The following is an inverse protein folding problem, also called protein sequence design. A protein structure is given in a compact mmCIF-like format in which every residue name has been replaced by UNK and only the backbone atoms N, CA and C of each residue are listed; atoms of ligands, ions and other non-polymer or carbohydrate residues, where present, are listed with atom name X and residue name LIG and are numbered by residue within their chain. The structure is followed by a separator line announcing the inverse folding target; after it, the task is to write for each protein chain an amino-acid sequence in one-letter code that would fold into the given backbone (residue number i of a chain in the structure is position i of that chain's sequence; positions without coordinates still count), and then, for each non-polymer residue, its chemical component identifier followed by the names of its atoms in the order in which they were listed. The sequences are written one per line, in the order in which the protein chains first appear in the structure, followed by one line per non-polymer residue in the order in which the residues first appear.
data_IF_993839947427
#
_entry.id   IF_993839947427
#
_cell.length_a   1.000
_cell.length_b   1.000
_cell.length_c   1.000
_cell.angle_alpha   90.00
_cell.angle_beta   90.00
_cell.angle_gamma   90.00
#
_symmetry.space_group_name_H-M   'P 1'
#
loop_
_entity.id
_entity.type
_entity.pdbx_description
1 polymer ?
#
# COMPACT_ATOMS: atom_id res chain seq x y z
N UNK A 1 -12.20 8.78 20.24
CA UNK A 1 -11.88 7.26 19.46
C UNK A 1 -10.32 7.40 19.93
N UNK A 2 -10.63 6.06 20.35
CA UNK A 2 -8.84 5.33 21.11
C UNK A 2 -8.01 4.91 19.32
N UNK A 3 -7.46 5.86 19.14
CA UNK A 3 -6.51 5.90 17.63
C UNK A 3 -5.57 4.46 18.60
N UNK A 4 -4.85 4.58 19.20
CA UNK A 4 -3.36 3.37 19.68
C UNK A 4 -4.16 2.25 19.54
N UNK A 5 -5.45 1.66 20.15
CA UNK A 5 -6.42 0.51 20.29
C UNK A 5 -6.96 0.32 18.74
N UNK A 6 -7.16 0.92 17.86
CA UNK A 6 -7.56 1.15 16.36
C UNK A 6 -6.17 0.73 15.93
N UNK A 7 -5.52 1.39 15.60
CA UNK A 7 -4.08 0.82 15.05
C UNK A 7 -3.82 -0.84 15.38
N UNK A 8 -3.38 -1.06 17.01
CA UNK A 8 -3.09 -1.91 17.44
C UNK A 8 -3.97 -3.36 17.00
N UNK A 9 -4.85 -3.03 16.89
CA UNK A 9 -5.77 -4.21 16.47
C UNK A 9 -6.03 -4.14 15.04
N UNK A 10 -5.66 -2.95 13.87
CA UNK A 10 -5.63 -3.24 12.60
C UNK A 10 -4.03 -3.83 12.37
N UNK A 11 -2.95 -3.82 12.95
CA UNK A 11 -1.83 -4.42 13.32
C UNK A 11 -1.70 -5.70 13.16
N UNK A 12 -2.28 -6.31 14.93
CA UNK A 12 -3.03 -7.80 14.64
C UNK A 12 -3.83 -8.71 13.96
N UNK A 13 -4.70 -7.89 12.85
CA UNK A 13 -5.44 -8.27 11.74
C UNK A 13 -4.52 -8.59 10.52
N UNK A 14 -3.36 -7.80 10.38
CA UNK A 14 -2.55 -7.72 9.38
C UNK A 14 -2.57 -6.67 8.30
N UNK A 15 -2.90 -6.02 9.14
CA UNK A 15 -3.56 -4.41 8.24
C UNK A 15 -2.41 -3.90 7.69
N UNK A 16 -1.55 -3.21 7.08
CA UNK A 16 -0.28 -2.28 6.74
C UNK A 16 -0.62 -1.00 7.49
N UNK A 17 0.03 -0.04 7.24
CA UNK A 17 0.33 1.22 8.12
C UNK A 17 -0.71 2.20 7.49
N UNK A 18 -0.67 1.84 5.46
CA UNK A 18 -1.58 3.17 5.38
C UNK A 18 -2.92 2.49 5.34
N UNK A 19 -3.74 1.47 5.36
CA UNK A 19 -4.59 0.66 6.25
C UNK A 19 -5.27 1.38 7.31
N UNK A 20 -4.15 1.63 8.32
CA UNK A 20 -4.70 1.67 9.75
C UNK A 20 -5.36 3.03 9.74
N UNK A 21 -4.24 4.35 8.65
CA UNK A 21 -5.12 5.59 8.84
C UNK A 21 -6.01 5.21 7.95
N UNK A 22 -6.63 4.68 7.54
CA UNK A 22 -7.73 4.81 6.20
C UNK A 22 -8.70 4.56 7.61
N UNK A 23 -8.77 3.25 8.26
CA UNK A 23 -9.15 3.17 9.51
C UNK A 23 -9.54 3.85 10.84
N UNK A 24 -8.37 4.79 10.78
CA UNK A 24 -8.46 6.15 11.67
C UNK A 24 -9.40 7.52 11.00
N UNK A 25 -10.03 7.17 9.58
CA UNK A 25 -10.83 7.97 9.08
C UNK A 25 -9.74 9.76 8.70
N UNK A 26 -8.49 9.05 8.48
CA UNK A 26 -7.14 10.11 8.12
C UNK A 26 -7.87 10.76 6.75
N UNK A 27 -8.24 11.54 6.22
CA UNK A 27 -8.43 11.83 4.79
C UNK A 27 -7.44 12.80 4.22
N UNK A 28 -6.39 13.13 4.80
CA UNK A 28 -5.10 14.04 4.33
C UNK A 28 -4.32 13.51 3.27
N UNK A 29 -4.17 13.88 2.32
CA UNK A 29 -3.26 13.12 1.30
C UNK A 29 -1.88 12.99 1.56
N UNK A 30 -1.35 14.20 2.61
CA UNK A 30 0.36 13.69 3.09
C UNK A 30 0.62 13.05 4.12
N UNK A 31 -0.57 12.47 4.79
CA UNK A 31 -0.82 11.29 5.98
C UNK A 31 -0.42 9.84 4.55
N UNK A 32 -0.82 10.24 3.91
CA UNK A 32 0.01 8.52 2.61
C UNK A 32 0.95 8.78 2.21
N UNK A 33 1.51 9.82 1.88
CA UNK A 33 2.80 10.09 1.73
C UNK A 33 4.26 9.76 2.56
N UNK A 34 3.33 10.10 3.73
CA UNK A 34 4.57 10.19 4.47
C UNK A 34 3.95 9.00 6.17
N UNK A 35 3.26 7.80 5.64
CA UNK A 35 2.83 6.89 6.82
C UNK A 35 3.41 6.43 7.47
N UNK A 36 4.81 5.95 7.71
CA UNK A 36 5.35 5.84 9.09
C UNK A 36 5.75 6.94 9.94
N UNK A 37 5.95 8.13 9.80
CA UNK A 37 5.93 9.16 10.42
C UNK A 37 4.26 9.43 10.97
N UNK A 38 3.26 9.25 10.34
CA UNK A 38 1.88 9.37 10.68
C UNK A 38 1.84 8.48 12.19
N UNK A 39 1.90 7.09 11.45
CA UNK A 39 1.97 6.07 12.34
C UNK A 39 2.47 6.33 13.89
N UNK A 40 4.07 7.08 14.00
CA UNK A 40 4.68 6.80 15.34
C UNK A 40 4.75 7.88 15.48
N UNK A 41 4.06 9.02 15.08
CA UNK A 41 3.42 10.70 15.76
C UNK A 41 2.46 10.39 16.40
N UNK A 42 1.01 9.13 15.99
CA UNK A 42 -0.16 8.59 16.64
C UNK A 42 0.39 7.38 18.12
N UNK A 43 1.48 7.12 17.97
CA UNK A 43 2.21 6.13 18.90
C UNK A 43 2.71 7.32 19.92
N UNK A 44 3.57 7.73 19.52
CA UNK A 44 4.12 8.81 20.24
C UNK A 44 3.75 10.34 20.96
N UNK A 45 2.18 10.75 20.49
CA UNK A 45 1.58 11.65 21.08
C UNK A 45 0.87 11.11 22.78
N UNK A 46 2.34 10.61 23.74
CA UNK A 46 2.01 10.84 24.77
C UNK A 46 3.45 11.05 25.37
N UNK A 47 3.88 12.18 24.75
CA UNK A 47 5.80 12.81 25.10
C UNK A 47 6.97 12.44 24.14
N UNK A 48 7.27 14.16 24.04
CA UNK A 48 7.90 14.24 23.40
C UNK A 48 8.72 13.74 22.26
N UNK A 49 9.47 14.65 21.43
CA UNK A 49 9.76 14.74 20.13
C UNK A 49 11.63 14.63 20.52
N UNK A 50 12.08 13.63 19.80
CA UNK A 50 13.97 13.91 19.93
C UNK A 50 13.86 13.13 18.36
N UNK A 51 14.40 14.20 17.46
CA UNK A 51 14.98 13.39 15.95
C UNK A 51 15.84 12.54 16.02
N UNK A 52 16.50 11.93 15.04
CA UNK A 52 18.11 12.41 14.14
C UNK A 52 18.11 11.13 13.41
N UNK A 53 18.34 11.22 12.52
CA UNK A 53 19.57 10.96 11.28
C UNK A 53 19.92 10.04 11.26
N UNK A 54 20.25 9.50 9.78
CA UNK A 54 21.46 9.13 8.62
C UNK A 54 22.15 8.09 8.56
N UNK A 55 22.45 8.08 7.25
CA UNK A 55 23.26 7.41 6.68
C UNK A 55 23.10 5.73 6.15
N UNK A 56 23.15 5.17 4.76
CA UNK A 56 24.62 5.67 3.76
C UNK A 56 24.45 3.96 3.20
N UNK A 57 24.40 4.25 1.69
CA UNK A 57 24.65 2.86 0.43
C UNK A 57 26.21 2.55 0.96
N UNK A 58 26.24 1.15 0.07
CA UNK A 58 26.10 1.22 -1.32
C UNK A 58 26.09 -0.41 -1.95
N UNK A 59 26.57 -0.51 -3.05
CA UNK A 59 25.30 -2.05 -3.87
C UNK A 59 26.55 -2.99 -4.16
N UNK A 60 25.90 -3.70 -4.96
CA UNK A 60 26.72 -4.80 -5.89
C UNK A 60 26.05 -5.93 -6.96
N UNK A 61 26.77 -5.60 -8.25
CA UNK A 61 26.70 -6.18 -9.48
C UNK A 61 26.61 -7.81 -8.82
N UNK A 62 26.41 -8.24 -10.28
CA UNK A 62 26.15 -8.37 -11.83
C UNK A 62 26.23 -10.02 -12.12
N UNK A 63 25.35 -10.19 -13.54
CA UNK A 63 25.78 -10.67 -14.45
C UNK A 63 24.69 -10.95 -15.59
N UNK A 64 25.04 -11.03 -16.99
CA UNK A 64 24.28 -11.55 -18.06
C UNK A 64 24.25 -12.45 -18.75
N UNK A 65 23.17 -13.19 -19.12
CA UNK A 65 23.51 -13.99 -20.65
C UNK A 65 21.97 -14.29 -21.15
N UNK A 66 21.45 -13.69 -22.42
CA UNK A 66 20.85 -14.48 -23.30
C UNK A 66 19.71 -14.69 -23.41
N UNK A 67 19.39 -14.70 -25.09
CA UNK A 67 18.11 -14.48 -25.70
C UNK A 67 17.23 -15.92 -26.03
N UNK A 68 16.48 -16.07 -26.18
CA UNK A 68 15.58 -16.65 -27.32
C UNK A 68 14.02 -16.27 -27.54
N UNK A 69 13.95 -16.44 -28.49
CA UNK A 69 12.58 -15.64 -29.43
C UNK A 69 12.09 -17.04 -29.22
N UNK A 70 10.07 -16.63 -29.42
CA UNK A 70 8.93 -17.53 -30.09
C UNK A 70 7.90 -16.81 -29.36
N UNK A 71 7.19 -15.71 -31.12
CA UNK A 71 6.01 -14.84 -30.78
C UNK A 71 4.62 -15.66 -30.45
N UNK A 72 3.72 -15.34 -29.35
CA UNK A 72 2.65 -15.79 -29.25
C UNK A 72 1.95 -14.58 -28.31
N UNK A 73 0.53 -13.71 -29.12
CA UNK A 73 -0.15 -12.61 -28.67
C UNK A 73 -0.82 -13.09 -27.43
N UNK A 74 0.38 -12.88 -25.92
CA UNK A 74 -0.01 -12.70 -24.87
C UNK A 74 -0.04 -11.18 -24.17
N UNK A 75 -1.10 -11.20 -23.41
CA UNK A 75 -1.39 -10.10 -22.47
C UNK A 75 0.17 -10.92 -21.56
N UNK A 76 1.02 -9.98 -20.94
CA UNK A 76 2.35 -10.44 -20.46
C UNK A 76 1.48 -10.26 -19.01
N UNK A 77 1.35 -11.88 -18.54
CA UNK A 77 1.77 -11.61 -17.17
C UNK A 77 2.46 -11.25 -16.02
N UNK A 78 2.53 -10.88 -15.58
CA UNK A 78 3.70 -10.48 -14.43
C UNK A 78 3.98 -11.56 -13.67
N UNK A 79 5.29 -11.13 -14.03
CA UNK A 79 6.15 -12.56 -13.42
C UNK A 79 6.28 -12.69 -11.68
N UNK A 80 5.52 -13.90 -11.42
CA UNK A 80 5.35 -14.49 -9.98
C UNK A 80 6.68 -14.33 -9.11
N UNK A 81 6.89 -13.32 -8.86
CA UNK A 81 7.48 -13.16 -7.37
C UNK A 81 6.99 -13.93 -6.76
N UNK A 82 7.75 -14.74 -5.60
CA UNK A 82 6.73 -15.51 -4.20
C UNK A 82 7.16 -14.42 -3.41
N UNK A 83 5.74 -13.58 -2.70
CA UNK A 83 6.37 -12.84 -1.92
C UNK A 83 5.80 -13.71 -0.62
N UNK A 84 6.35 -13.41 0.47
CA UNK A 84 5.68 -14.20 2.01
C UNK A 84 4.20 -13.39 1.79
N UNK A 85 3.96 -14.43 1.54
CA UNK A 85 2.18 -13.94 2.23
C UNK A 85 1.92 -12.79 3.78
N UNK A 86 2.71 -13.34 4.36
CA UNK A 86 2.91 -12.70 5.79
C UNK A 86 3.11 -10.86 5.54
N UNK A 87 3.38 -10.68 4.88
CA UNK A 87 3.96 -9.12 4.32
C UNK A 87 2.36 -8.31 3.63
N UNK A 88 1.94 -9.40 2.96
CA UNK A 88 0.40 -8.75 2.02
C UNK A 88 -0.15 -7.85 3.16
N UNK A 89 -0.90 -6.83 2.94
CA UNK A 89 -1.97 -6.10 3.84
C UNK A 89 -3.31 -7.38 4.02
N UNK A 90 -3.74 -7.70 4.25
CA UNK A 90 -4.81 -7.91 4.33
C UNK A 90 -6.23 -7.33 3.63
N UNK A 91 -6.46 -6.16 4.29
CA UNK A 91 -7.11 -5.35 3.32
C UNK A 91 -6.92 -5.26 2.03
N UNK A 92 -5.83 -4.50 1.63
CA UNK A 92 -5.79 -3.40 0.82
C UNK A 92 -5.14 -4.88 -0.59
N UNK A 93 -4.39 -5.58 -0.18
CA UNK A 93 -4.16 -6.60 -0.85
C UNK A 93 -2.30 -5.99 -1.58
N UNK A 94 -2.09 -5.63 -0.92
CA UNK A 94 -0.84 -5.38 -1.57
C UNK A 94 -0.72 -3.53 -1.96
N UNK A 95 -1.92 -2.95 -2.61
CA UNK A 95 -2.47 -1.93 -3.55
C UNK A 95 -1.72 -0.40 -2.79
N UNK A 96 -1.65 -0.04 -1.33
CA UNK A 96 -1.03 0.77 -0.13
C UNK A 96 0.33 0.65 0.05
N UNK A 97 0.85 -0.45 -0.51
CA UNK A 97 2.40 -0.97 0.13
C UNK A 97 3.29 -0.09 -1.27
N UNK A 98 4.17 0.61 -0.64
CA UNK A 98 5.32 1.04 -1.19
C UNK A 98 5.84 0.76 -2.16
N UNK A 99 6.43 -0.25 -1.46
CA UNK A 99 7.25 -1.40 -2.04
C UNK A 99 6.92 -1.97 -4.19
N UNK A 100 5.84 -2.05 -3.79
CA UNK A 100 4.61 -2.60 -4.97
C UNK A 100 5.18 -1.40 -6.53
N UNK A 101 4.92 -0.12 -5.62
CA UNK A 101 4.57 1.15 -7.02
C UNK A 101 5.67 1.18 -7.63
N UNK A 102 6.40 1.38 -7.82
CA UNK A 102 7.37 1.32 -8.27
C UNK A 102 7.36 0.67 -10.38
N UNK A 103 7.30 -0.93 -10.00
CA UNK A 103 7.18 -2.02 -10.64
C UNK A 103 5.91 -1.10 -10.86
N UNK A 104 4.95 -1.29 -10.81
CA UNK A 104 3.38 -1.34 -10.89
C UNK A 104 3.39 0.33 -11.95
N UNK A 105 4.05 1.15 -11.80
CA UNK A 105 4.24 2.59 -12.20
C UNK A 105 5.00 2.20 -13.73
N UNK A 106 6.48 1.67 -13.81
CA UNK A 106 6.41 1.05 -15.31
C UNK A 106 6.56 0.64 -16.06
N UNK A 107 5.19 -0.64 -15.49
CA UNK A 107 4.36 -1.67 -16.16
C UNK A 107 3.61 -0.96 -16.46
N UNK A 108 2.82 0.78 -15.92
CA UNK A 108 1.96 1.07 -16.94
C UNK A 108 2.28 2.10 -17.99
N UNK A 109 3.63 2.70 -17.25
CA UNK A 109 4.56 3.48 -18.32
C UNK A 109 4.96 2.75 -19.80
N UNK A 110 5.62 1.50 -19.61
CA UNK A 110 5.55 0.34 -20.71
C UNK A 110 4.44 0.14 -21.94
N UNK A 111 3.23 -0.33 -21.03
CA UNK A 111 1.86 -0.30 -21.93
C UNK A 111 1.30 1.05 -22.66
N UNK A 112 2.06 2.76 -22.10
CA UNK A 112 1.42 3.54 -22.29
C UNK A 112 2.18 3.88 -23.50
N UNK A 113 3.61 3.96 -23.33
CA UNK A 113 4.91 4.31 -24.38
C UNK A 113 4.61 3.32 -25.77
N UNK A 114 4.39 2.13 -25.49
CA UNK A 114 3.78 0.96 -26.87
C UNK A 114 2.53 1.30 -27.56
N UNK A 115 1.73 1.87 -26.75
CA UNK A 115 0.29 2.65 -27.65
C UNK A 115 0.80 3.77 -28.27
N UNK A 116 2.28 4.50 -28.34
CA UNK A 116 2.09 6.13 -28.37
C UNK A 116 0.95 6.81 -28.36
N UNK A 117 0.41 7.27 -27.34
CA UNK A 117 -0.35 8.04 -26.82
C UNK A 117 -0.10 9.32 -26.85
N UNK A 118 -0.33 10.15 -27.60
CA UNK A 118 0.37 12.20 -27.37
C UNK A 118 -0.63 12.73 -26.34
N UNK A 119 -0.49 12.78 -25.35
CA UNK A 119 -1.58 13.79 -24.44
C UNK A 119 -0.54 14.31 -23.54
N UNK A 120 -0.92 15.68 -23.13
CA UNK A 120 -0.47 16.59 -22.39
C UNK A 120 -0.97 15.99 -20.38
N UNK A 121 -2.42 15.26 -20.16
CA UNK A 121 -2.72 15.23 -19.21
C UNK A 121 -3.50 13.53 -19.56
N UNK A 122 -3.88 13.23 -18.32
CA UNK A 122 -4.53 11.27 -18.53
C UNK A 122 -5.28 11.77 -17.67
N UNK A 123 -6.92 10.61 -17.48
CA UNK A 123 -7.52 10.25 -16.40
C UNK A 123 -7.23 8.79 -15.90
N UNK A 124 -6.77 9.17 -14.72
CA UNK A 124 -6.60 7.32 -14.09
C UNK A 124 -7.58 6.61 -13.34
N UNK A 125 -8.46 5.80 -14.33
CA UNK A 125 -9.26 5.14 -13.25
C UNK A 125 -8.71 3.74 -12.96
N UNK A 126 -9.20 3.49 -11.46
CA UNK A 126 -8.84 2.26 -10.66
C UNK A 126 -9.60 1.37 -10.59
N UNK A 127 -9.92 0.34 -10.54
CA UNK A 127 -10.72 -0.82 -10.70
C UNK A 127 -10.42 -1.53 -9.60
N UNK A 128 -10.61 -1.83 -8.16
CA UNK A 128 -10.43 -2.36 -7.02
C UNK A 128 -10.98 -4.08 -7.10
N UNK A 129 -10.18 -5.10 -6.92
CA UNK A 129 -11.10 -6.23 -7.06
C UNK A 129 -12.43 -6.47 -5.59
N UNK A 130 -13.25 -6.98 -6.00
CA UNK A 130 -14.35 -6.81 -5.13
C UNK A 130 -14.17 -7.21 -3.62
N UNK A 131 -13.24 -8.42 -3.91
CA UNK A 131 -12.76 -8.79 -2.36
C UNK A 131 -12.07 -8.00 -1.66
N UNK A 132 -11.05 -6.81 -2.16
CA UNK A 132 -10.60 -5.87 -1.54
C UNK A 132 -12.18 -4.66 -0.48
N UNK A 133 -13.24 -5.02 -0.92
CA UNK A 133 -13.91 -4.13 -0.78
C UNK A 133 -14.54 -5.11 0.85
N UNK A 134 -15.26 -6.58 0.58
CA UNK A 134 -15.19 -7.71 1.46
C UNK A 134 -14.28 -7.71 2.45
N UNK A 135 -12.93 -7.15 2.02
CA UNK A 135 -11.83 -7.60 3.18
C UNK A 135 -12.17 -6.32 4.11
N UNK A 136 -12.14 -4.95 3.13
CA UNK A 136 -12.50 -3.74 4.17
C UNK A 136 -13.54 -3.65 5.60
N UNK A 137 -14.90 -4.34 4.73
CA UNK A 137 -15.75 -4.27 5.31
C UNK A 137 -15.25 -5.36 6.79
N UNK A 138 -14.84 -6.59 6.41
CA UNK A 138 -14.66 -7.26 7.37
C UNK A 138 -13.77 -7.17 8.73
N UNK A 139 -12.83 -6.15 8.65
CA UNK A 139 -11.94 -5.24 9.28
C UNK A 139 -12.79 -4.15 10.39
N UNK A 140 -13.83 -3.23 9.69
CA UNK A 140 -14.19 -2.77 9.90
C UNK A 140 -15.69 -2.81 10.82
N UNK A 141 -16.01 -4.30 10.98
CA UNK A 141 -16.53 -4.95 11.68
C UNK A 141 -16.21 -5.40 13.05
N UNK A 142 -14.85 -5.81 12.73
CA UNK A 142 -14.08 -6.42 13.86
C UNK A 142 -14.03 -4.99 14.81
N UNK A 143 -13.66 -4.21 14.10
CA UNK A 143 -13.30 -2.72 14.72
C UNK A 143 -14.69 -2.34 15.66
N UNK A 144 -15.68 -2.56 15.32
CA UNK A 144 -17.03 -2.16 15.87
C UNK A 144 -17.43 -2.96 16.27
N UNK A 145 -16.74 -4.29 16.49
CA UNK A 145 -17.54 -5.01 17.51
C UNK A 145 -16.55 -5.51 18.53
N UNK A 146 -15.30 -4.44 18.53
CA UNK A 146 -13.74 -4.88 19.85
C UNK A 146 -13.94 -2.84 20.21
N UNK A 147 -14.48 -2.35 19.56
CA UNK A 147 -15.11 -0.82 20.20
C UNK A 147 -16.77 -0.63 19.35
N UNK A 148 -17.64 -0.32 19.71
CA UNK A 148 -18.76 -0.08 19.56
C UNK A 148 -19.24 1.53 18.71
N UNK A 149 -18.38 2.67 19.68
CA UNK A 149 -18.39 3.41 18.90
C UNK A 149 -17.81 3.90 17.78
N UNK A 150 -16.88 2.85 16.76
CA UNK A 150 -16.27 2.94 16.03
C UNK A 150 -16.68 3.66 14.81
N UNK A 151 -17.75 3.66 14.29
CA UNK A 151 -18.84 3.96 13.68
C UNK A 151 -19.82 4.70 13.97
N UNK A 152 -19.98 5.17 15.26
CA UNK A 152 -20.73 6.12 15.35
C UNK A 152 -21.28 7.42 15.02
N UNK A 153 -19.89 7.65 14.27
CA UNK A 153 -19.84 9.20 13.71
C UNK A 153 -20.18 9.74 12.67
N UNK A 154 -21.27 9.60 11.98
CA UNK A 154 -22.01 10.11 11.14
C UNK A 154 -22.54 11.78 11.41
#
# INVERSE_FOLDING_TARGET
MDQKFIIKLCKDLGCCDACCLRYLGLKNPTAYENVQHFISKLYGESGTETQNTGTGNPPSQGNEAMAEDNSTDQCPEPPPKRIKVSDICVTCLGVLQEENWQQCCDMVKEVLDKKGYECETFACALSAPIAAIVRERLVALKLKNELPAYDDCE
#
